data_IF_098585571973
#
_entry.id   IF_098585571973
#
_cell.length_a   1.000
_cell.length_b   1.000
_cell.length_c   1.000
_cell.angle_alpha   90.00
_cell.angle_beta   90.00
_cell.angle_gamma   90.00
#
_symmetry.space_group_name_H-M   'P 1'
#
loop_
_entity.id
_entity.type
_entity.pdbx_description
1 polymer ?
#
# COMPACT_ATOMS: atom_id res chain seq x y z
N UNK A 1 18.05 3.84 6.75
CA UNK A 1 18.03 3.91 4.87
C UNK A 1 18.69 2.69 4.83
N UNK A 2 17.84 1.13 4.71
CA UNK A 2 18.30 0.24 3.74
C UNK A 2 18.33 -0.32 2.21
N UNK A 3 19.36 -0.26 1.76
CA UNK A 3 19.08 -0.52 0.13
C UNK A 3 18.65 -1.56 -0.12
N UNK A 4 17.34 -1.11 -0.76
CA UNK A 4 15.74 -2.14 -1.02
C UNK A 4 15.96 -1.91 -2.75
N UNK A 5 15.16 -2.97 -3.18
CA UNK A 5 14.61 -2.84 -4.61
C UNK A 5 13.50 -2.10 -4.35
N UNK A 6 13.51 -0.96 -5.74
CA UNK A 6 12.45 0.08 -5.92
C UNK A 6 10.79 -0.74 -5.84
N UNK A 7 10.01 0.12 -4.57
CA UNK A 7 8.97 -0.19 -4.17
C UNK A 7 8.63 -1.32 -3.63
N UNK A 8 9.93 -1.59 -2.57
CA UNK A 8 9.91 -3.08 -1.70
C UNK A 8 9.92 -2.38 -0.30
N UNK A 9 8.49 -2.30 0.24
CA UNK A 9 8.48 -1.75 1.64
C UNK A 9 6.84 -2.38 2.02
N UNK A 10 6.91 -2.04 3.33
CA UNK A 10 5.86 -2.47 4.28
C UNK A 10 4.43 -1.24 3.81
N UNK A 11 5.25 0.19 3.72
CA UNK A 11 3.94 1.35 3.76
C UNK A 11 2.23 0.70 2.91
N UNK A 12 2.46 0.00 2.20
CA UNK A 12 1.10 -0.35 1.55
C UNK A 12 0.33 -1.44 2.17
N UNK A 13 1.38 -2.49 2.78
CA UNK A 13 0.53 -3.66 3.63
C UNK A 13 -0.10 -2.46 5.18
N UNK A 14 0.59 -1.50 5.53
CA UNK A 14 0.26 -1.01 6.82
C UNK A 14 -1.03 -0.32 6.05
N UNK A 15 -0.62 0.35 5.08
CA UNK A 15 -2.09 1.22 4.60
C UNK A 15 -3.66 0.30 4.77
N UNK A 16 -3.58 -1.14 4.65
CA UNK A 16 -4.41 -1.95 4.71
C UNK A 16 -4.53 -2.54 6.21
N UNK A 17 -3.56 -2.85 6.83
CA UNK A 17 -3.60 -3.37 8.10
C UNK A 17 -3.96 -2.61 9.48
N UNK A 18 -3.24 -1.49 9.32
CA UNK A 18 -3.47 -0.84 10.54
C UNK A 18 -5.15 -0.19 10.24
N UNK A 19 -5.69 0.46 9.41
CA UNK A 19 -7.29 0.43 9.73
C UNK A 19 -7.92 -0.73 9.97
N UNK A 20 -7.32 -1.76 9.23
CA UNK A 20 -8.46 -2.97 9.30
C UNK A 20 -8.34 -3.81 10.56
N UNK A 21 -6.61 -3.43 11.41
CA UNK A 21 -6.81 -3.71 12.74
C UNK A 21 -7.04 -3.51 13.86
N UNK A 22 -6.63 -2.06 13.87
CA UNK A 22 -6.80 -1.38 14.71
C UNK A 22 -7.91 -0.28 14.75
N UNK A 23 -8.24 -0.03 13.42
CA UNK A 23 -9.97 0.69 13.16
C UNK A 23 -9.41 2.14 12.26
N UNK A 24 -10.27 2.26 11.39
CA UNK A 24 -10.40 3.59 10.70
C UNK A 24 -9.32 4.81 11.38
N UNK A 25 -9.56 5.15 12.74
CA UNK A 25 -9.42 6.21 13.61
C UNK A 25 -7.72 6.16 13.15
N UNK A 26 -7.21 5.43 12.87
CA UNK A 26 -6.08 5.40 13.21
C UNK A 26 -5.24 5.30 11.53
N UNK A 27 -6.21 5.91 10.12
CA UNK A 27 -5.71 6.04 9.16
C UNK A 27 -5.21 7.06 8.96
N UNK A 28 -5.40 8.72 9.65
CA UNK A 28 -4.73 9.70 9.76
C UNK A 28 -3.10 9.58 10.31
N UNK A 29 -3.05 8.94 11.00
CA UNK A 29 -1.58 8.72 11.22
C UNK A 29 -0.76 7.71 10.30
N UNK A 30 -0.88 6.84 9.45
CA UNK A 30 -0.76 6.37 8.03
C UNK A 30 -0.36 7.55 7.17
N UNK A 31 -1.39 8.69 6.98
CA UNK A 31 -1.59 9.69 6.05
C UNK A 31 -0.33 10.82 6.31
N UNK A 32 -0.07 10.92 7.87
CA UNK A 32 0.83 11.85 8.33
C UNK A 32 2.34 11.30 8.08
N UNK A 33 2.14 9.86 8.25
CA UNK A 33 3.45 9.14 7.76
C UNK A 33 3.93 8.84 6.76
N UNK A 34 3.35 9.07 5.75
CA UNK A 34 3.44 9.52 3.92
C UNK A 34 3.71 10.59 4.11
N UNK A 35 3.04 11.60 4.51
CA UNK A 35 3.35 13.20 4.26
C UNK A 35 4.90 13.22 4.67
N UNK A 36 5.08 13.08 6.29
CA UNK A 36 6.60 12.86 6.57
C UNK A 36 7.63 12.27 5.63
N UNK A 37 7.25 11.37 5.50
CA UNK A 37 8.57 10.68 4.45
C UNK A 37 8.28 11.43 2.61
N UNK A 38 7.72 12.12 2.35
CA UNK A 38 7.19 12.72 1.35
C UNK A 38 8.19 14.27 1.48
N UNK A 39 8.08 14.54 3.07
CA UNK A 39 8.89 15.88 3.54
C UNK A 39 10.10 15.63 3.54
N UNK A 40 11.13 14.67 3.59
CA UNK A 40 12.36 14.30 4.05
C UNK A 40 13.04 13.80 2.44
N UNK A 41 11.76 12.61 1.85
CA UNK A 41 12.51 12.44 0.48
C UNK A 41 12.06 13.77 -0.47
N UNK A 42 11.61 14.32 -0.59
CA UNK A 42 11.01 15.62 -1.16
C UNK A 42 9.64 15.41 -2.07
N UNK A 43 8.87 16.11 -2.10
CA UNK A 43 7.49 16.17 -3.13
C UNK A 43 8.04 15.94 -4.53
N UNK A 44 6.73 14.90 -4.87
CA UNK A 44 6.93 14.29 -6.71
C UNK A 44 5.52 14.54 -7.43
N UNK A 45 5.54 14.92 -8.07
CA UNK A 45 4.13 14.91 -9.08
C UNK A 45 3.02 14.56 -8.68
N UNK A 46 3.32 13.04 -8.40
CA UNK A 46 2.23 12.08 -7.96
C UNK A 46 1.89 11.74 -6.78
N UNK A 47 2.55 12.86 -5.91
CA UNK A 47 2.31 12.70 -3.93
C UNK A 47 0.66 12.69 -3.76
N UNK A 48 -0.45 13.46 -4.78
CA UNK A 48 -1.61 13.08 -4.31
C UNK A 48 -2.56 12.13 -4.77
N UNK A 49 -1.65 11.75 -5.85
CA UNK A 49 -2.29 10.39 -6.39
C UNK A 49 -1.72 9.15 -5.66
N UNK A 50 -0.69 9.05 -4.43
CA UNK A 50 0.27 8.69 -3.81
C UNK A 50 -0.73 8.23 -2.95
N UNK A 51 -1.15 9.76 -1.64
CA UNK A 51 -1.94 9.89 -0.49
C UNK A 51 -3.38 9.41 -0.40
N UNK A 52 -3.62 9.95 -1.84
CA UNK A 52 -5.36 9.31 -2.38
C UNK A 52 -5.43 7.87 -2.36
N UNK A 53 -4.56 7.30 -3.07
CA UNK A 53 -4.58 5.53 -3.16
C UNK A 53 -4.15 4.76 -1.39
N UNK A 54 -3.75 5.39 -0.86
CA UNK A 54 -3.81 5.11 0.83
C UNK A 54 -4.76 5.01 1.45
N UNK A 55 -5.40 6.43 1.45
CA UNK A 55 -6.64 6.30 1.92
C UNK A 55 -7.55 5.36 1.36
N UNK A 56 -7.62 5.32 -0.13
CA UNK A 56 -8.64 4.29 -0.57
C UNK A 56 -8.70 3.12 0.10
N UNK A 57 -7.14 2.69 0.05
CA UNK A 57 -7.16 1.45 0.97
C UNK A 57 -7.49 1.36 2.01
N UNK A 58 -6.72 2.32 2.81
CA UNK A 58 -7.49 2.11 4.44
C UNK A 58 -9.01 2.00 4.85
N UNK A 59 -9.70 3.09 3.96
CA UNK A 59 -11.25 3.15 3.72
C UNK A 59 -11.72 1.84 3.29
N UNK A 60 -10.84 0.96 2.16
CA UNK A 60 -11.57 -0.29 1.72
C UNK A 60 -11.46 -1.70 2.81
N UNK A 61 -10.13 -1.33 3.15
CA UNK A 61 -9.94 -2.57 3.85
C UNK A 61 -10.93 -3.15 5.23
N UNK A 62 -11.87 -2.39 6.26
CA UNK A 62 -12.60 -3.01 6.52
C UNK A 62 -13.56 -3.72 5.88
N UNK A 63 -13.81 -4.03 4.66
CA UNK A 63 -14.37 -4.89 3.96
C UNK A 63 -13.89 -6.48 3.70
N UNK A 64 -12.57 -6.39 4.16
CA UNK A 64 -11.48 -7.56 3.59
C UNK A 64 -10.83 -8.08 5.27
N UNK A 65 -11.72 -7.05 6.50
CA UNK A 65 -10.92 -7.71 7.51
C UNK A 65 -11.22 -9.12 8.46
N UNK A 66 -12.32 -9.71 8.18
CA UNK A 66 -12.67 -10.83 8.44
C UNK A 66 -12.15 -12.09 9.19
N UNK A 67 -11.14 -12.12 7.70
CA UNK A 67 -10.24 -13.22 7.97
C UNK A 67 -8.86 -13.22 7.41
N UNK A 68 -7.85 -13.79 7.93
CA UNK A 68 -6.58 -13.75 7.28
C UNK A 68 -6.52 -13.78 6.03
N UNK A 69 -7.03 -14.59 5.19
CA UNK A 69 -7.20 -15.02 3.51
C UNK A 69 -7.68 -13.70 3.04
N UNK A 70 -8.78 -13.40 3.94
CA UNK A 70 -9.24 -12.03 3.41
C UNK A 70 -8.35 -10.68 3.30
N UNK A 71 -7.89 -10.80 4.79
CA UNK A 71 -7.16 -9.34 4.53
C UNK A 71 -5.52 -9.84 3.88
N UNK A 72 -5.28 -10.61 3.44
CA UNK A 72 -4.10 -10.78 2.87
C UNK A 72 -4.34 -10.83 1.00
N UNK A 73 -5.73 -10.95 1.06
CA UNK A 73 -6.37 -10.38 -0.48
C UNK A 73 -6.49 -8.96 -0.61
N UNK A 74 -7.26 -8.44 0.24
CA UNK A 74 -7.76 -7.18 0.16
C UNK A 74 -6.38 -6.39 0.62
N UNK A 75 -4.80 -6.64 0.98
CA UNK A 75 -3.84 -5.84 1.21
C UNK A 75 -3.23 -6.06 -0.39
N UNK A 76 -3.19 -7.14 -1.25
CA UNK A 76 -2.77 -7.22 -2.69
C UNK A 76 -3.66 -6.72 -3.45
N UNK A 77 -4.81 -6.16 -3.61
CA UNK A 77 -6.04 -5.33 -4.06
C UNK A 77 -5.68 -4.39 -3.48
N UNK A 78 -5.26 -3.93 -2.36
CA UNK A 78 -4.23 -2.69 -2.53
C UNK A 78 -3.71 -2.47 -2.80
N UNK A 79 -2.54 -2.95 -3.31
CA UNK A 79 -1.18 -2.77 -3.74
C UNK A 79 -1.64 -2.37 -5.59
N UNK A 80 -2.89 -3.42 -6.14
CA UNK A 80 -3.18 -3.46 -7.09
C UNK A 80 -3.66 -1.67 -7.70
N UNK A 81 -4.39 -1.49 -6.69
CA UNK A 81 -5.49 0.11 -6.73
C UNK A 81 -4.38 0.92 -6.54
N UNK A 82 -3.01 1.06 -5.76
CA UNK A 82 -1.97 1.79 -5.67
C UNK A 82 -0.88 2.06 -7.34
N UNK A 83 -0.93 0.61 -7.58
CA UNK A 83 -0.81 0.64 -8.60
C UNK A 83 -0.94 1.49 -10.02
N UNK A 84 -2.64 1.02 -10.26
CA UNK A 84 -3.41 1.83 -10.90
C UNK A 84 -3.71 3.14 -10.71
N UNK A 85 -3.22 3.70 -9.46
CA UNK A 85 -3.93 5.00 -9.64
C UNK A 85 -3.07 5.81 -9.65
N UNK A 86 -1.59 5.34 -8.92
CA UNK A 86 -0.45 6.14 -9.34
C UNK A 86 0.47 6.49 -10.56
N UNK A 87 0.12 5.11 -11.72
CA UNK A 87 0.49 5.14 -12.86
C UNK A 87 -0.59 5.78 -13.75
N UNK A 88 -1.44 6.04 -13.19
CA UNK A 88 -2.21 7.00 -13.79
C UNK A 88 -1.86 8.51 -13.72
N UNK A 89 -1.61 9.06 -12.73
CA UNK A 89 -0.80 9.73 -12.02
C UNK A 89 0.14 10.65 -12.88
N UNK A 90 0.84 9.28 -13.12
CA UNK A 90 2.30 9.59 -13.83
C UNK A 90 1.69 9.70 -15.25
N UNK A 91 0.97 9.09 -15.71
CA UNK A 91 0.65 9.44 -17.24
C UNK A 91 -0.05 10.99 -17.56
N UNK A 92 -0.51 11.37 -16.60
CA UNK A 92 -1.55 12.84 -16.55
C UNK A 92 -0.27 13.91 -16.62
N UNK A 93 1.07 13.86 -15.81
CA UNK A 93 1.92 14.58 -15.73
C UNK A 93 2.62 14.27 -17.31
N UNK A 94 2.56 14.43 -18.32
CA UNK A 94 2.68 14.40 -19.97
C UNK A 94 4.28 13.49 -19.83
N UNK A 95 4.71 12.76 -18.85
CA UNK A 95 5.94 11.90 -18.78
C UNK A 95 5.73 10.94 -20.31
N UNK A 96 4.59 10.72 -20.50
CA UNK A 96 4.36 9.64 -21.61
C UNK A 96 3.37 10.73 -22.62
N UNK A 97 3.04 10.24 -23.92
CA UNK A 97 2.52 10.82 -25.23
C UNK A 97 0.84 10.54 -24.18
N UNK A 98 -0.25 11.59 -24.56
CA UNK A 98 -1.31 11.88 -24.26
C UNK A 98 -2.36 10.74 -25.04
N UNK A 99 -2.10 9.76 -25.28
CA UNK A 99 -2.75 8.62 -26.17
C UNK A 99 -2.60 6.90 -25.41
N UNK A 100 -3.70 6.32 -26.20
CA UNK A 100 -4.14 5.33 -25.49
C UNK A 100 -2.42 4.22 -25.57
N UNK A 101 -1.94 4.71 -26.31
CA UNK A 101 -0.29 3.70 -26.17
C UNK A 101 0.88 4.31 -25.55
N UNK A 102 0.49 5.71 -24.98
CA UNK A 102 1.37 6.27 -23.77
C UNK A 102 0.75 5.81 -22.86
N UNK A 103 -0.75 5.37 -22.67
CA UNK A 103 -0.50 5.06 -21.35
C UNK A 103 -0.55 3.31 -21.35
N UNK A 104 -1.01 2.64 -22.10
CA UNK A 104 -0.20 1.24 -21.99
C UNK A 104 1.25 1.42 -21.84
N UNK A 105 1.91 2.25 -22.28
CA UNK A 105 3.63 2.53 -22.29
C UNK A 105 3.90 2.41 -21.12
N UNK A 106 3.33 3.74 -20.23
CA UNK A 106 3.21 3.54 -19.13
C UNK A 106 3.08 2.85 -17.69
N UNK A 107 1.94 1.81 -18.21
CA UNK A 107 1.72 0.65 -17.16
C UNK A 107 3.18 -0.34 -17.42
N UNK A 108 3.02 -0.92 -18.93
CA UNK A 108 3.91 -1.47 -19.20
C UNK A 108 5.66 -1.55 -18.36
N UNK A 109 5.89 0.14 -18.73
CA UNK A 109 7.17 -0.45 -17.88
C UNK A 109 7.28 -0.02 -16.41
N UNK A 110 5.93 0.44 -16.03
CA UNK A 110 5.58 -0.19 -13.94
C UNK A 110 5.76 -1.28 -13.58
N UNK A 111 5.36 -2.28 -14.84
CA UNK A 111 5.34 -3.93 -14.17
C UNK A 111 6.33 -4.16 -13.24
N UNK A 112 7.13 -3.96 -13.42
CA UNK A 112 8.41 -4.49 -12.49
C UNK A 112 8.27 -3.80 -11.16
N UNK A 113 8.08 -3.01 -11.33
CA UNK A 113 7.60 -1.63 -9.45
C UNK A 113 6.57 -2.58 -9.15
N UNK A 114 5.88 -2.96 -9.80
CA UNK A 114 4.12 -3.61 -9.07
C UNK A 114 4.70 -5.10 -8.85
N UNK A 115 5.27 -5.74 -9.55
CA UNK A 115 5.68 -7.52 -9.05
C UNK A 115 6.50 -7.34 -7.89
N UNK A 116 7.49 -5.71 -7.54
CA UNK A 116 8.23 -5.64 -5.69
C UNK A 116 6.83 -5.23 -4.78
N UNK A 117 6.34 -4.54 -5.22
CA UNK A 117 5.02 -3.94 -4.89
C UNK A 117 4.17 -5.56 -4.31
N UNK A 118 3.48 -6.37 -4.65
CA UNK A 118 2.86 -7.19 -4.72
C UNK A 118 3.49 -7.85 -3.72
N UNK A 119 4.93 -8.45 -4.03
CA UNK A 119 6.10 -9.35 -2.97
C UNK A 119 6.48 -8.64 -1.87
N UNK A 120 6.70 -7.46 -1.75
CA UNK A 120 6.62 -6.80 -0.22
C UNK A 120 5.17 -6.73 0.85
N UNK A 121 4.54 -6.45 -0.05
CA UNK A 121 2.81 -6.44 0.43
C UNK A 121 2.24 -7.64 1.06
N UNK A 122 3.18 -9.27 0.08
CA UNK A 122 2.27 -10.26 1.04
C UNK A 122 3.22 -10.52 1.80
N UNK A 123 4.39 -10.47 1.83
CA UNK A 123 6.30 -10.78 2.78
C UNK A 123 4.90 -10.06 4.04
N UNK A 124 5.06 -8.83 4.03
CA UNK A 124 4.74 -7.66 5.61
C UNK A 124 3.26 -8.42 5.65
N UNK A 125 2.11 -8.91 4.71
CA UNK A 125 1.24 -9.79 5.38
C UNK A 125 1.41 -10.45 5.91
N UNK A 126 2.04 -11.44 5.83
CA UNK A 126 2.25 -12.33 6.44
C UNK A 126 3.22 -12.43 7.64
N UNK A 127 3.87 -11.30 8.14
CA UNK A 127 4.75 -10.94 9.01
C UNK A 127 3.52 -10.33 10.09
N UNK A 128 2.91 -9.49 9.49
CA UNK A 128 1.59 -8.67 10.76
C UNK A 128 0.64 -9.62 10.95
N UNK A 129 0.36 -10.77 10.00
CA UNK A 129 -0.84 -12.03 10.54
C UNK A 129 0.04 -12.99 11.57
N UNK A 130 1.46 -12.99 11.09
CA UNK A 130 2.09 -13.90 12.75
C UNK A 130 1.98 -12.88 13.82
N UNK A 131 2.45 -11.87 13.63
CA UNK A 131 2.43 -11.12 15.08
C UNK A 131 1.40 -10.56 16.15
N UNK A 132 -0.11 -10.71 14.81
CA UNK A 132 -1.58 -10.50 15.48
C UNK A 132 -1.62 -11.45 16.31
N UNK A 133 -1.47 -12.98 14.97
CA UNK A 133 -1.78 -14.43 16.03
C UNK A 133 -0.85 -14.18 17.66
N UNK A 134 0.32 -14.49 17.69
CA UNK A 134 0.92 -14.51 18.37
C UNK A 134 0.77 -13.89 20.01
N UNK A 135 0.48 -12.38 19.65
CA UNK A 135 -0.17 -11.82 20.99
C UNK A 135 -1.67 -11.98 20.84
N UNK A 136 -2.14 -12.68 20.20
CA UNK A 136 -3.80 -12.79 20.63
C UNK A 136 -3.45 -14.24 21.36
N UNK A 137 -3.28 -15.07 20.69
CA UNK A 137 -2.57 -16.49 22.08
C UNK A 137 -2.01 -16.31 23.12
N UNK A 138 -1.38 -15.10 23.17
CA UNK A 138 -0.22 -14.78 24.54
C UNK A 138 -1.01 -14.36 25.33
N UNK A 139 -2.42 -13.34 25.10
CA UNK A 139 -3.08 -12.87 25.70
C UNK A 139 -4.60 -14.10 26.33
N UNK A 140 -5.12 -14.79 25.55
CA UNK A 140 -5.63 -15.93 25.58
C UNK A 140 -5.46 -16.82 26.56
N UNK A 141 -4.11 -17.27 26.87
CA UNK A 141 -3.17 -18.08 28.01
C UNK A 141 -3.29 -17.15 29.47
N UNK A 142 -3.13 -16.32 29.10
CA UNK A 142 -2.62 -15.18 30.37
C UNK A 142 -3.99 -15.15 31.47
N UNK A 143 -5.32 -15.55 30.91
CA UNK A 143 -6.62 -15.99 31.66
C UNK A 143 -6.29 -16.69 32.10
#
# INVERSE_FOLDING_TARGET
>A
FIPHPPNFTSLLALSFYVPALLGIRYLPVLVISFVITDLVIGFHGVTLFTWGSVILIGLGSKFFAKTILNRIFGSLLGASLFFTITNFGVWTLGSYTYTFEGLLLCYTLAIPFFAYSLISTFIFSGIIEGIYKFNFLKLKTSK
#
